data_IF_435186770262
#
_entry.id   IF_435186770262
#
_cell.length_a   1.000
_cell.length_b   1.000
_cell.length_c   1.000
_cell.angle_alpha   90.00
_cell.angle_beta   90.00
_cell.angle_gamma   90.00
#
_symmetry.space_group_name_H-M   'P 1'
#
loop_
_entity.id
_entity.type
_entity.pdbx_description
1 polymer ?
#
# COMPACT_ATOMS: atom_id res chain seq x y z
N UNK A 1 -37.70 -51.64 13.43
CA UNK A 1 -39.16 -51.28 13.29
C UNK A 1 -39.16 -49.94 13.29
N UNK A 2 -40.24 -50.03 11.79
CA UNK A 2 -40.85 -48.91 11.31
C UNK A 2 -41.00 -47.43 11.35
N UNK A 3 -39.95 -46.75 10.29
CA UNK A 3 -41.28 -46.35 9.25
C UNK A 3 -42.21 -44.99 8.73
N UNK A 4 -41.64 -44.44 8.41
CA UNK A 4 -43.17 -43.24 8.44
C UNK A 4 -42.01 -42.09 7.64
N UNK A 5 -41.92 -42.09 6.32
CA UNK A 5 -42.76 -41.47 5.06
C UNK A 5 -43.55 -39.96 5.18
N UNK A 6 -43.61 -39.68 4.31
CA UNK A 6 -44.51 -38.49 3.95
C UNK A 6 -43.47 -37.20 3.38
N UNK A 7 -43.39 -36.61 2.24
CA UNK A 7 -44.37 -36.36 1.20
C UNK A 7 -44.27 -34.80 1.21
N UNK A 8 -44.42 -34.36 0.11
CA UNK A 8 -44.56 -33.42 -1.03
C UNK A 8 -45.51 -31.92 -0.30
N UNK A 9 -45.11 -31.16 -0.98
CA UNK A 9 -45.81 -30.04 -1.87
C UNK A 9 -45.50 -29.00 -2.48
N UNK A 10 -44.91 -28.01 -3.32
CA UNK A 10 -45.44 -28.10 -4.64
C UNK A 10 -46.23 -26.83 -4.73
N UNK A 11 -46.19 -25.78 -5.46
CA UNK A 11 -46.42 -24.58 -6.33
C UNK A 11 -45.92 -23.27 -6.13
N UNK A 12 -45.90 -22.90 -6.80
CA UNK A 12 -45.96 -22.64 -7.90
C UNK A 12 -46.54 -20.64 -7.77
N UNK A 13 -45.95 -19.97 -8.41
CA UNK A 13 -46.95 -19.01 -9.25
C UNK A 13 -45.77 -17.82 -10.43
N UNK A 14 -46.21 -18.23 -11.62
CA UNK A 14 -45.66 -16.56 -12.84
C UNK A 14 -46.68 -15.58 -12.31
N UNK A 15 -45.74 -14.07 -12.23
CA UNK A 15 -46.34 -13.37 -12.87
C UNK A 15 -45.47 -13.17 -13.81
N UNK A 16 -45.40 -12.36 -14.79
CA UNK A 16 -45.11 -11.70 -15.99
C UNK A 16 -46.38 -10.48 -16.07
N UNK A 17 -45.42 -9.57 -16.56
CA UNK A 17 -46.51 -8.33 -17.16
C UNK A 17 -45.76 -7.27 -17.66
N UNK A 18 -45.74 -7.96 -19.07
CA UNK A 18 -45.66 -6.88 -20.09
C UNK A 18 -46.26 -6.04 -20.36
N UNK A 19 -45.86 -4.56 -20.55
CA UNK A 19 -46.27 -3.28 -21.32
C UNK A 19 -45.79 -2.50 -21.26
N UNK A 20 -44.86 -1.88 -22.27
CA UNK A 20 -45.37 -1.27 -24.07
C UNK A 20 -45.82 -0.12 -24.16
N UNK A 21 -45.50 0.90 -24.66
CA UNK A 21 -45.02 2.18 -24.72
C UNK A 21 -44.55 2.98 -25.80
N UNK A 22 -44.42 2.83 -26.87
CA UNK A 22 -44.14 3.93 -27.77
C UNK A 22 -44.88 4.36 -28.48
N UNK A 23 -44.61 6.28 -28.55
CA UNK A 23 -44.70 7.26 -28.96
C UNK A 23 -43.53 8.17 -29.57
N UNK A 24 -43.44 7.63 -30.86
CA UNK A 24 -43.35 8.72 -31.81
C UNK A 24 -43.82 10.00 -32.48
N UNK A 25 -43.48 11.31 -32.41
CA UNK A 25 -43.81 12.11 -32.97
C UNK A 25 -42.90 12.92 -33.53
N UNK A 26 -42.58 12.65 -34.95
CA UNK A 26 -42.77 13.51 -36.02
C UNK A 26 -42.88 15.35 -35.72
N UNK A 27 -41.96 16.01 -37.23
CA UNK A 27 -42.52 17.03 -37.31
C UNK A 27 -41.90 18.52 -37.12
N UNK A 28 -41.31 19.66 -38.06
CA UNK A 28 -41.29 20.33 -38.24
C UNK A 28 -39.42 20.98 -38.98
N UNK A 29 -39.66 20.32 -39.88
CA UNK A 29 -39.04 21.15 -41.12
C UNK A 29 -39.17 22.87 -41.22
N UNK A 30 -38.25 23.92 -40.81
CA UNK A 30 -38.68 25.16 -41.02
C UNK A 30 -36.74 25.49 -41.76
N UNK A 31 -36.94 26.16 -43.27
CA UNK A 31 -35.77 26.28 -43.61
C UNK A 31 -35.87 27.94 -43.80
N UNK A 32 -34.55 28.48 -43.24
CA UNK A 32 -34.53 29.81 -43.87
C UNK A 32 -33.34 30.33 -43.93
N UNK A 33 -32.92 31.45 -45.07
CA UNK A 33 -31.51 31.34 -45.68
C UNK A 33 -30.70 32.52 -45.09
N UNK A 34 -29.39 32.46 -45.32
CA UNK A 34 -28.09 32.87 -45.57
C UNK A 34 -28.37 34.59 -45.00
N UNK A 35 -27.06 34.54 -44.12
CA UNK A 35 -25.94 35.87 -44.52
C UNK A 35 -24.80 35.63 -44.50
N UNK A 36 -24.00 35.47 -45.58
CA UNK A 36 -22.42 35.44 -45.49
C UNK A 36 -22.22 36.68 -44.61
N UNK A 37 -21.49 36.52 -44.06
CA UNK A 37 -20.61 37.68 -42.72
C UNK A 37 -19.44 37.70 -43.14
N UNK A 38 -18.22 38.58 -43.08
CA UNK A 38 -17.18 38.04 -43.20
C UNK A 38 -16.35 37.27 -41.86
N UNK A 39 -15.36 36.53 -42.29
CA UNK A 39 -14.63 35.69 -41.69
C UNK A 39 -13.03 36.37 -41.50
N UNK A 40 -12.98 37.81 -40.55
CA UNK A 40 -11.95 37.82 -40.28
C UNK A 40 -10.73 37.18 -39.25
N UNK A 41 -10.14 36.43 -39.61
CA UNK A 41 -9.16 35.53 -39.00
C UNK A 41 -8.72 36.30 -37.77
N UNK A 42 -9.59 35.73 -36.52
CA UNK A 42 -8.51 35.41 -35.08
C UNK A 42 -6.91 34.74 -35.68
N UNK A 43 -5.90 35.32 -35.28
CA UNK A 43 -4.66 34.25 -35.22
C UNK A 43 -5.03 33.05 -33.74
N UNK A 44 -4.90 32.33 -34.45
CA UNK A 44 -5.00 30.92 -33.36
C UNK A 44 -3.92 30.78 -32.77
N UNK A 45 -3.92 31.49 -31.03
CA UNK A 45 -2.81 31.23 -30.32
C UNK A 45 -2.92 29.47 -29.86
N UNK A 46 -1.77 28.83 -30.32
CA UNK A 46 -1.67 27.58 -29.98
C UNK A 46 -1.31 27.82 -28.34
N UNK A 47 -1.81 27.36 -27.57
CA UNK A 47 -1.14 27.78 -26.37
C UNK A 47 -0.98 26.01 -26.04
N UNK A 48 0.41 26.33 -26.63
CA UNK A 48 1.49 24.97 -25.85
C UNK A 48 1.33 24.35 -24.87
N UNK A 49 0.37 23.60 -24.97
CA UNK A 49 0.00 22.59 -23.67
C UNK A 49 1.81 21.98 -23.52
N UNK A 50 2.67 23.17 -22.72
CA UNK A 50 3.96 22.36 -22.27
C UNK A 50 3.72 21.59 -21.04
N UNK A 51 4.41 20.38 -21.58
CA UNK A 51 4.68 19.10 -20.43
C UNK A 51 4.69 19.76 -19.64
N UNK A 52 3.85 18.96 -18.37
CA UNK A 52 3.97 19.52 -17.22
C UNK A 52 5.56 18.94 -16.50
N UNK A 53 6.83 20.11 -16.40
CA UNK A 53 7.86 20.12 -15.90
C UNK A 53 7.70 19.78 -14.18
N UNK A 54 7.95 18.62 -14.57
CA UNK A 54 8.20 17.93 -13.02
C UNK A 54 9.04 19.28 -12.39
N UNK A 55 8.61 19.95 -11.30
CA UNK A 55 8.65 20.64 -10.31
C UNK A 55 10.39 20.45 -10.28
N UNK A 56 11.55 21.14 -10.12
CA UNK A 56 12.91 20.65 -9.75
C UNK A 56 12.86 19.86 -7.95
N UNK A 57 13.41 18.41 -7.92
CA UNK A 57 13.35 17.59 -6.82
C UNK A 57 14.39 18.61 -5.71
N UNK A 58 13.35 19.02 -4.87
CA UNK A 58 14.26 20.07 -3.86
C UNK A 58 15.26 19.60 -3.77
N UNK A 59 16.50 20.16 -3.17
CA UNK A 59 17.94 19.77 -2.85
C UNK A 59 17.77 18.24 -1.92
N UNK A 60 18.70 17.15 -2.50
CA UNK A 60 18.53 16.12 -2.19
C UNK A 60 19.30 16.17 -0.51
N UNK A 61 18.46 15.76 0.15
CA UNK A 61 19.02 15.85 2.00
C UNK A 61 20.17 14.40 1.81
N UNK A 62 21.31 14.86 2.20
CA UNK A 62 22.10 14.15 2.38
C UNK A 62 22.07 13.08 2.76
N UNK A 63 23.12 11.78 2.34
CA UNK A 63 23.05 10.61 2.56
C UNK A 63 23.57 10.09 3.54
N UNK A 64 23.62 9.06 4.78
CA UNK A 64 24.65 8.35 5.26
C UNK A 64 25.60 7.65 5.04
N UNK A 65 26.64 8.10 4.88
CA UNK A 65 27.79 6.88 4.82
C UNK A 65 27.34 5.58 5.07
N UNK A 66 27.91 4.57 4.10
CA UNK A 66 27.68 3.52 3.63
C UNK A 66 29.35 2.80 3.73
N UNK A 67 29.73 2.20 4.22
CA UNK A 67 31.26 1.47 4.13
C UNK A 67 31.43 0.78 3.21
N UNK A 68 32.32 0.72 2.29
CA UNK A 68 32.74 0.22 1.00
C UNK A 68 32.61 -1.78 1.27
N UNK A 69 32.15 -1.74 2.44
CA UNK A 69 32.34 -3.52 2.62
C UNK A 69 31.12 -3.96 2.75
N UNK A 70 30.11 -3.11 2.44
CA UNK A 70 29.02 -3.50 2.52
C UNK A 70 27.88 -3.02 1.14
N UNK A 71 27.97 -4.48 0.28
CA UNK A 71 27.48 -4.86 -0.79
C UNK A 71 25.79 -4.96 -0.80
N UNK A 72 24.87 -5.30 0.02
CA UNK A 72 23.61 -5.60 0.12
C UNK A 72 23.61 -7.18 -0.26
N UNK A 73 24.44 -7.53 -0.36
CA UNK A 73 24.42 -9.41 -1.20
C UNK A 73 23.63 -9.86 0.55
N UNK A 74 24.04 -9.35 1.37
CA UNK A 74 24.05 -9.84 2.81
C UNK A 74 22.78 -9.99 2.99
N UNK A 75 21.66 -9.91 2.10
CA UNK A 75 20.09 -9.20 2.53
C UNK A 75 19.40 -10.75 2.36
N UNK A 76 18.67 -11.54 2.63
CA UNK A 76 17.63 -12.27 1.99
C UNK A 76 17.21 -12.39 1.02
N UNK A 77 16.93 -13.50 -0.04
CA UNK A 77 16.46 -13.41 -1.22
C UNK A 77 15.40 -13.00 -1.67
N UNK A 78 14.52 -13.01 -0.47
CA UNK A 78 13.35 -12.94 -0.56
C UNK A 78 12.81 -10.73 -0.59
N UNK A 79 14.22 -10.59 0.44
CA UNK A 79 13.94 -8.63 0.08
C UNK A 79 14.75 -8.79 -1.08
N UNK A 80 15.35 -9.09 -1.62
CA UNK A 80 15.65 -8.59 -3.35
C UNK A 80 14.97 -8.88 -3.78
N UNK A 81 14.16 -9.97 -3.91
CA UNK A 81 12.89 -10.56 -4.90
C UNK A 81 12.46 -9.02 -4.95
N UNK A 82 11.91 -8.32 -3.92
CA UNK A 82 10.99 -7.01 -3.33
C UNK A 82 11.88 -5.99 -4.18
N UNK A 83 13.09 -5.62 -4.60
CA UNK A 83 13.37 -4.47 -4.85
C UNK A 83 13.81 -4.86 -6.26
N UNK A 84 13.35 -5.97 -7.14
CA UNK A 84 13.63 -5.75 -8.29
C UNK A 84 12.65 -5.05 -9.65
N UNK A 85 11.54 -4.22 -8.40
CA UNK A 85 10.92 -3.57 -9.17
C UNK A 85 11.65 -2.26 -9.12
N UNK A 86 12.75 -2.04 -8.99
CA UNK A 86 13.37 -1.11 -9.15
C UNK A 86 14.61 -0.90 -9.83
N UNK A 87 15.56 0.27 -10.37
CA UNK A 87 16.51 0.13 -11.35
C UNK A 87 17.33 -0.33 -10.19
N UNK A 88 18.80 -1.11 -11.09
CA UNK A 88 19.77 -1.63 -10.59
C UNK A 88 20.47 -1.25 -9.64
N UNK A 89 20.82 0.28 -9.63
CA UNK A 89 21.44 0.98 -9.16
C UNK A 89 20.90 1.29 -7.92
N UNK A 90 19.57 1.70 -7.78
CA UNK A 90 18.38 2.31 -6.79
C UNK A 90 18.04 0.69 -5.82
N UNK A 91 18.21 -0.52 -6.49
CA UNK A 91 18.19 -1.18 -5.97
C UNK A 91 19.10 -2.16 -4.81
N UNK A 92 20.73 -1.27 -5.79
CA UNK A 92 21.67 -1.84 -5.13
C UNK A 92 21.90 -1.13 -3.83
N UNK A 93 21.80 0.63 -3.83
CA UNK A 93 22.02 1.18 -2.76
C UNK A 93 20.57 1.24 -1.74
N UNK A 94 19.55 0.93 -2.29
CA UNK A 94 18.83 0.42 -1.02
C UNK A 94 18.90 -1.00 -0.19
N UNK A 95 19.47 -1.97 -1.13
CA UNK A 95 20.16 -3.07 -0.42
C UNK A 95 20.71 -2.86 1.02
N UNK A 96 21.92 -1.71 0.53
CA UNK A 96 22.95 -1.62 1.34
C UNK A 96 22.50 -0.77 2.60
N UNK A 97 21.60 0.21 2.69
CA UNK A 97 20.90 1.27 3.26
C UNK A 97 20.07 -0.25 4.76
N UNK A 98 19.66 -1.57 3.77
CA UNK A 98 18.78 -1.89 4.72
C UNK A 98 19.90 -2.91 5.52
N UNK A 99 20.87 -3.16 5.04
CA UNK A 99 22.01 -4.18 5.31
C UNK A 99 22.48 -3.13 7.02
N UNK A 100 22.80 -2.00 6.79
CA UNK A 100 23.58 -1.11 7.53
C UNK A 100 22.47 -0.85 8.54
N UNK A 101 20.94 -0.63 8.14
CA UNK A 101 19.70 -1.09 9.24
C UNK A 101 20.22 -1.71 10.22
N UNK A 102 20.15 -3.09 9.50
CA UNK A 102 20.47 -4.59 10.57
C UNK A 102 21.45 -4.33 11.53
N UNK A 103 22.61 -3.58 10.99
CA UNK A 103 24.07 -3.44 11.07
C UNK A 103 24.25 -2.45 12.77
N UNK A 104 23.28 -1.78 12.57
CA UNK A 104 23.43 -0.56 13.18
C UNK A 104 22.27 -0.94 14.72
N UNK A 105 21.43 -1.09 14.39
CA UNK A 105 20.47 -1.90 15.10
C UNK A 105 21.16 -2.80 16.11
N UNK A 106 21.90 -3.74 15.42
CA UNK A 106 22.95 -4.74 16.48
C UNK A 106 23.59 -3.71 16.85
N UNK A 107 24.16 -2.90 17.16
CA UNK A 107 25.15 -2.61 17.52
C UNK A 107 24.18 -1.13 18.74
N UNK A 108 23.12 -1.10 18.66
CA UNK A 108 22.35 -0.15 19.19
C UNK A 108 22.31 1.07 19.03
N UNK A 109 22.90 1.81 17.65
CA UNK A 109 22.90 3.01 17.20
C UNK A 109 21.94 3.18 16.41
N UNK A 110 20.48 3.55 17.44
CA UNK A 110 19.26 3.79 16.87
C UNK A 110 19.07 4.89 16.00
N UNK A 111 19.75 6.60 16.17
CA UNK A 111 20.22 7.36 15.70
C UNK A 111 20.60 6.70 14.43
N UNK A 112 21.39 6.27 14.01
CA UNK A 112 22.40 5.92 12.71
C UNK A 112 21.57 4.80 11.77
N UNK A 113 20.59 3.88 12.62
CA UNK A 113 19.61 3.09 12.32
C UNK A 113 18.39 3.77 11.35
N UNK A 114 18.32 5.01 12.02
CA UNK A 114 16.69 6.06 11.72
C UNK A 114 17.48 6.54 10.17
N UNK A 115 18.50 6.85 9.87
CA UNK A 115 19.22 7.71 8.77
C UNK A 115 19.36 6.71 7.85
N UNK A 116 19.96 5.86 7.85
CA UNK A 116 19.63 4.40 6.99
C UNK A 116 18.63 4.13 6.61
N UNK A 117 17.29 4.00 7.46
CA UNK A 117 15.86 3.67 7.36
C UNK A 117 15.11 4.46 6.52
N UNK A 118 15.04 5.90 6.83
CA UNK A 118 14.72 6.98 6.37
C UNK A 118 15.18 7.08 4.80
N UNK A 119 16.54 6.60 4.46
CA UNK A 119 17.01 6.74 3.32
C UNK A 119 16.55 5.98 2.52
N UNK A 120 16.49 4.40 3.07
CA UNK A 120 15.44 3.17 2.13
C UNK A 120 14.60 3.86 1.96
N UNK A 121 13.51 4.33 3.05
CA UNK A 121 12.57 4.31 2.48
C UNK A 121 12.09 5.79 1.40
N UNK A 122 12.86 6.91 1.54
CA UNK A 122 13.50 7.89 0.65
C UNK A 122 13.23 7.32 -0.73
N UNK A 123 13.95 6.57 -0.84
CA UNK A 123 14.57 6.04 -2.51
C UNK A 123 13.10 4.67 -2.86
N UNK A 124 12.98 3.87 -1.79
CA UNK A 124 11.88 3.04 -2.17
C UNK A 124 10.68 2.42 -1.06
N UNK A 125 10.52 4.07 -1.15
CA UNK A 125 9.06 3.81 0.26
C UNK A 125 7.62 3.08 -0.20
N UNK A 126 7.27 2.36 -1.55
CA UNK A 126 6.76 1.53 -2.18
C UNK A 126 7.10 -0.21 -2.08
N UNK A 127 8.45 -0.48 -1.69
CA UNK A 127 9.14 -2.00 -1.32
C UNK A 127 8.81 -2.04 0.30
N UNK A 128 8.08 -3.04 0.58
CA UNK A 128 7.77 -3.07 1.99
C UNK A 128 9.14 -3.86 2.82
N UNK A 129 9.91 -4.05 2.64
CA UNK A 129 11.21 -4.12 3.10
C UNK A 129 11.85 -3.19 3.72
N UNK A 130 11.64 -1.80 2.80
CA UNK A 130 11.95 -0.55 3.47
C UNK A 130 11.42 -0.13 4.32
N UNK A 131 9.97 -0.18 4.14
CA UNK A 131 9.17 0.25 5.65
C UNK A 131 9.52 -0.45 6.56
N UNK A 132 9.50 -1.89 6.39
CA UNK A 132 9.90 -2.40 7.63
C UNK A 132 11.11 -2.28 8.27
N UNK A 133 12.17 -2.09 8.05
CA UNK A 133 13.31 -1.60 8.57
C UNK A 133 12.72 -0.08 9.05
N UNK A 134 11.96 0.67 8.38
CA UNK A 134 11.63 2.01 9.63
C UNK A 134 10.59 1.85 10.40
N UNK A 135 9.95 0.72 10.48
CA UNK A 135 8.73 0.43 11.56
C UNK A 135 9.79 -0.62 12.30
N UNK A 136 10.64 -1.41 12.31
CA UNK A 136 11.48 -1.85 13.30
C UNK A 136 12.25 -0.57 14.17
N UNK A 137 13.02 0.20 13.23
CA UNK A 137 13.80 1.06 14.10
C UNK A 137 12.89 1.85 15.05
N UNK A 138 11.72 2.67 14.47
CA UNK A 138 10.16 3.56 15.12
C UNK A 138 9.93 2.07 16.56
N UNK A 139 9.86 1.48 16.47
CA UNK A 139 9.47 0.24 16.90
C UNK A 139 10.23 0.48 18.40
N UNK A 140 11.66 -0.07 17.97
CA UNK A 140 12.82 0.18 19.18
C UNK A 140 13.14 1.37 19.77
N UNK A 141 13.01 2.23 19.13
CA UNK A 141 12.77 3.70 19.88
C UNK A 141 11.50 4.48 20.87
N UNK A 142 10.66 3.29 20.58
CA UNK A 142 9.70 3.14 21.75
C UNK A 142 8.66 4.66 20.95
N UNK A 143 8.75 4.67 19.26
CA UNK A 143 7.62 5.61 18.68
C UNK A 143 6.69 4.64 18.09
N UNK A 144 5.67 3.85 19.13
CA UNK A 144 4.57 3.50 18.87
C UNK A 144 3.70 3.11 17.70
N UNK A 145 3.14 4.97 17.54
CA UNK A 145 2.84 5.19 16.81
C UNK A 145 3.51 5.54 15.11
N UNK A 146 4.54 5.49 15.18
CA UNK A 146 4.97 5.47 14.15
C UNK A 146 5.70 3.71 13.43
N UNK A 147 5.86 3.05 14.44
CA UNK A 147 6.02 1.92 14.00
C UNK A 147 4.71 1.40 13.90
N UNK A 148 3.62 1.64 14.37
CA UNK A 148 2.38 1.44 13.90
C UNK A 148 1.84 1.40 12.35
N UNK A 149 2.48 2.54 12.06
CA UNK A 149 1.73 3.55 10.61
C UNK A 149 3.19 2.34 9.38
N UNK A 150 4.19 2.49 9.94
CA UNK A 150 4.78 1.59 8.98
C UNK A 150 4.48 0.09 8.68
N UNK A 151 4.35 -0.58 9.75
CA UNK A 151 3.52 -1.78 9.74
C UNK A 151 2.32 -1.97 8.75
N UNK A 152 1.47 -0.96 9.27
CA UNK A 152 0.19 -0.97 8.18
C UNK A 152 0.85 -1.16 6.54
N UNK A 153 1.23 0.05 7.03
CA UNK A 153 1.71 0.23 5.89
C UNK A 153 2.19 -1.19 4.85
N UNK A 154 3.52 -1.67 5.44
CA UNK A 154 4.19 -3.19 4.90
C UNK A 154 2.81 -4.12 4.37
N UNK A 155 1.66 -4.32 5.90
CA UNK A 155 0.73 -5.27 5.33
C UNK A 155 0.26 -4.98 4.15
N UNK A 156 -0.41 -3.37 4.32
CA UNK A 156 -0.99 -3.47 3.06
C UNK A 156 -0.49 -3.05 1.53
N UNK A 157 0.94 -3.48 1.77
CA UNK A 157 1.65 -3.35 0.37
C UNK A 157 1.82 -5.17 0.19
N UNK A 158 2.32 -5.82 1.09
CA UNK A 158 2.76 -7.21 0.73
C UNK A 158 1.66 -8.16 1.14
N UNK A 159 0.00 -8.06 1.82
CA UNK A 159 -0.62 -8.49 2.21
C UNK A 159 -0.03 -9.40 3.25
N UNK A 160 1.17 -9.80 3.18
CA UNK A 160 1.43 -10.35 4.64
C UNK A 160 0.91 -10.29 5.86
N UNK A 161 0.56 -10.51 7.13
CA UNK A 161 0.61 -10.61 8.54
C UNK A 161 1.43 -10.87 9.34
N UNK A 162 2.37 -10.81 8.73
CA UNK A 162 4.13 -11.59 9.29
C UNK A 162 4.44 -10.35 10.64
N UNK A 163 3.99 -9.11 10.49
CA UNK A 163 4.17 -8.39 11.74
C UNK A 163 3.07 -8.38 12.86
N UNK A 164 2.03 -8.73 12.56
CA UNK A 164 0.62 -8.59 13.46
C UNK A 164 0.91 -8.68 15.03
N UNK A 165 1.25 -9.50 15.22
CA UNK A 165 2.75 -9.79 16.78
C UNK A 165 2.67 -8.04 17.01
N UNK A 166 4.00 -7.78 16.46
CA UNK A 166 4.84 -6.02 16.44
C UNK A 166 3.37 -5.22 16.52
N UNK A 167 2.45 -5.13 15.90
CA UNK A 167 1.29 -3.78 16.00
C UNK A 167 0.71 -4.14 17.28
N UNK A 168 0.10 -5.51 17.71
CA UNK A 168 -0.35 -5.87 18.76
C UNK A 168 0.39 -4.77 19.36
N UNK A 169 1.77 -5.34 19.96
CA UNK A 169 2.77 -5.01 21.13
C UNK A 169 2.69 -3.63 21.02
N UNK A 170 2.42 -2.40 19.45
CA UNK A 170 2.74 -0.72 19.66
C UNK A 170 1.36 -0.36 20.19
N UNK A 171 0.10 -1.31 19.94
CA UNK A 171 -1.58 -1.00 20.37
C UNK A 171 -1.19 -1.06 21.61
N UNK A 172 -0.61 -1.86 21.93
CA UNK A 172 -0.41 -1.96 23.64
C UNK A 172 0.42 -0.87 24.95
N UNK A 173 1.41 -0.67 23.82
CA UNK A 173 2.53 0.28 24.21
C UNK A 173 1.70 1.96 24.08
N UNK A 174 0.88 2.34 23.24
CA UNK A 174 0.13 2.95 23.24
C UNK A 174 -1.06 3.51 24.31
N UNK A 175 -1.01 2.19 25.26
CA UNK A 175 -2.66 1.92 25.79
C UNK A 175 -3.51 2.16 25.40
N UNK A 176 -3.78 1.67 24.09
CA UNK A 176 -4.71 0.89 23.70
C UNK A 176 -5.03 -0.54 23.59
N UNK A 177 -5.41 -0.86 25.03
CA UNK A 177 -5.46 -2.29 25.05
C UNK A 177 -6.96 -3.24 24.29
N UNK A 178 -8.18 -2.11 24.52
CA UNK A 178 -8.96 -3.16 23.85
C UNK A 178 -8.28 -3.00 22.38
N UNK A 179 -7.94 -2.34 21.31
CA UNK A 179 -7.34 -2.41 20.00
C UNK A 179 -6.66 -3.52 19.90
N UNK A 180 -5.69 -3.78 20.73
CA UNK A 180 -4.39 -4.44 20.97
C UNK A 180 -5.40 -6.26 20.62
N UNK A 181 -6.35 -6.31 21.65
CA UNK A 181 -7.08 -7.33 21.75
C UNK A 181 -7.65 -7.89 20.63
N UNK A 182 -8.52 -6.83 20.16
CA UNK A 182 -9.29 -6.73 18.52
C UNK A 182 -8.59 -7.20 17.52
N UNK A 183 -7.14 -6.86 17.40
CA UNK A 183 -6.43 -6.97 16.43
C UNK A 183 -5.50 -8.51 16.65
N UNK A 184 -5.60 -8.92 17.69
CA UNK A 184 -4.74 -9.98 18.13
C UNK A 184 -6.03 -11.42 18.24
N UNK A 185 -7.61 -10.68 17.82
CA UNK A 185 -8.22 -11.68 17.72
C UNK A 185 -8.62 -12.00 16.25
N UNK A 186 -8.00 -11.02 15.20
CA UNK A 186 -8.37 -10.71 13.76
C UNK A 186 -7.91 -12.46 12.89
N UNK A 187 -9.05 -12.87 12.06
CA UNK A 187 -8.91 -13.98 10.86
C UNK A 187 -7.52 -14.24 10.57
N UNK A 188 -6.72 -13.30 10.73
CA UNK A 188 -5.09 -12.98 10.35
C UNK A 188 -4.43 -13.95 10.98
N UNK A 189 -4.66 -13.69 12.38
CA UNK A 189 -3.83 -14.32 13.77
C UNK A 189 -3.46 -15.44 13.59
N UNK A 190 -4.12 -16.30 12.65
CA UNK A 190 -4.69 -17.91 12.45
C UNK A 190 -3.91 -18.50 11.41
N UNK A 191 -3.29 -17.23 9.89
CA UNK A 191 -2.78 -17.16 9.02
C UNK A 191 -1.01 -17.26 9.19
N UNK A 192 -0.74 -16.67 10.62
CA UNK A 192 0.37 -16.85 11.15
C UNK A 192 1.28 -17.89 11.15
N UNK A 193 2.41 -18.14 10.89
CA UNK A 193 3.42 -19.04 11.34
C UNK A 193 3.35 -19.66 13.02
N UNK A 194 4.10 -20.63 13.62
CA UNK A 194 3.76 -21.04 14.91
C UNK A 194 5.06 -20.08 15.78
N UNK A 195 5.71 -19.69 15.38
CA UNK A 195 7.10 -18.78 15.92
C UNK A 195 6.01 -17.60 16.09
N UNK A 196 5.44 -16.91 14.62
CA UNK A 196 4.48 -15.92 14.99
C UNK A 196 3.92 -15.88 15.72
N UNK A 197 2.53 -17.07 15.80
CA UNK A 197 1.97 -16.97 16.99
C UNK A 197 2.02 -17.44 18.19
N UNK A 198 3.57 -17.63 18.81
CA UNK A 198 4.09 -17.73 20.02
C UNK A 198 4.71 -16.24 20.56
N UNK A 199 4.55 -15.73 19.38
CA UNK A 199 5.62 -14.08 20.06
C UNK A 199 3.82 -13.46 20.34
N UNK A 200 2.70 -13.75 19.78
CA UNK A 200 1.55 -13.17 19.79
C UNK A 200 1.22 -13.32 20.93
N UNK A 201 1.21 -14.62 21.73
CA UNK A 201 0.57 -15.01 22.85
C UNK A 201 1.50 -14.30 24.07
N UNK A 202 2.59 -13.72 23.93
CA UNK A 202 3.71 -13.11 24.92
C UNK A 202 3.42 -11.67 25.19
N UNK A 203 2.70 -10.87 24.06
CA UNK A 203 2.25 -9.57 24.01
C UNK A 203 0.99 -9.20 24.42
#
# INVERSE_FOLDING_TARGET
>A
DRRGSGSRSAGGDRRRDERGGSGARLGGRDSRPGTRDGKQGRPEEREDRGGSRLAPKGPRLPEPRIPDEVTGKELDRAVHQQLRTLSKENAEGVAQHLVMVAATLEADNIEAALAHAETAVRRAGRVPAAREALGMVAYRQGDFARALTEFRTVRRLSGSSHLLPLMVDCERGLGRHSRALELAATPEARTLSEDERLELAIV
#
